data_IF_259540291966
#
_entry.id   IF_259540291966
#
_cell.length_a   1.000
_cell.length_b   1.000
_cell.length_c   1.000
_cell.angle_alpha   90.00
_cell.angle_beta   90.00
_cell.angle_gamma   90.00
#
_symmetry.space_group_name_H-M   'P 1'
#
loop_
_entity.id
_entity.type
_entity.pdbx_description
1 polymer ?
#
# COMPACT_ATOMS: atom_id res chain seq x y z
N UNK A 1 4.71 22.32 19.46
CA UNK A 1 4.75 21.69 18.33
C UNK A 1 3.50 21.04 17.77
N UNK A 2 2.96 20.92 16.71
CA UNK A 2 2.38 20.61 15.96
C UNK A 2 1.87 19.31 15.75
N UNK A 3 1.26 17.78 15.78
CA UNK A 3 1.38 16.75 15.47
C UNK A 3 2.15 16.38 14.41
N UNK A 4 2.87 17.17 12.94
CA UNK A 4 3.65 17.20 12.12
C UNK A 4 5.31 17.60 12.22
N UNK A 5 5.21 17.85 13.69
CA UNK A 5 6.80 18.01 14.26
C UNK A 5 7.33 19.37 14.13
N UNK A 6 6.28 20.03 13.17
CA UNK A 6 7.01 21.65 12.95
C UNK A 6 6.13 22.65 13.50
N UNK A 7 6.27 24.15 13.09
CA UNK A 7 5.83 24.62 14.15
C UNK A 7 4.78 25.73 13.43
N UNK A 8 3.69 26.39 14.11
CA UNK A 8 2.56 26.96 13.41
C UNK A 8 2.95 28.01 12.22
N UNK A 9 4.44 28.68 12.74
CA UNK A 9 4.94 29.56 11.63
C UNK A 9 5.29 28.60 10.53
N UNK A 10 5.80 28.08 10.64
CA UNK A 10 6.56 26.80 9.33
C UNK A 10 5.23 26.10 8.52
N UNK A 11 4.36 25.90 9.37
CA UNK A 11 2.68 25.10 8.45
C UNK A 11 2.52 26.26 7.29
N UNK A 12 2.44 27.97 7.93
CA UNK A 12 1.86 28.78 7.17
C UNK A 12 2.76 28.86 5.31
N UNK A 13 4.26 27.92 5.11
CA UNK A 13 4.30 27.92 4.43
C UNK A 13 4.43 26.54 3.40
N UNK A 14 3.76 26.19 4.03
CA UNK A 14 3.36 24.89 3.49
C UNK A 14 2.03 24.78 2.36
N UNK A 15 1.40 24.25 1.12
CA UNK A 15 0.44 24.87 0.64
C UNK A 15 -0.91 24.02 0.81
N UNK A 16 -1.46 24.44 1.63
CA UNK A 16 -3.05 23.68 2.19
C UNK A 16 -3.91 23.70 0.67
N UNK A 17 -4.71 22.05 1.19
CA UNK A 17 -6.03 21.64 0.26
C UNK A 17 -6.81 21.15 1.45
N UNK A 18 -7.72 21.57 1.01
CA UNK A 18 -8.98 20.73 1.76
C UNK A 18 -9.77 19.34 1.63
N UNK A 19 -9.95 18.34 2.06
CA UNK A 19 -10.51 17.24 1.68
C UNK A 19 -12.05 17.26 2.88
N UNK A 20 -12.94 17.41 1.56
CA UNK A 20 -14.35 17.18 2.50
C UNK A 20 -15.04 16.14 2.73
N UNK A 21 -15.96 15.77 3.35
CA UNK A 21 -16.15 14.58 4.07
C UNK A 21 -17.18 13.71 3.04
N UNK A 22 -18.03 15.13 1.65
CA UNK A 22 -18.50 14.33 0.51
C UNK A 22 -17.66 13.60 -0.19
N UNK A 23 -16.19 14.26 -0.58
CA UNK A 23 -15.19 14.00 -1.13
C UNK A 23 -14.77 12.52 -0.79
N UNK A 24 -14.59 12.38 0.54
CA UNK A 24 -14.00 11.21 1.49
C UNK A 24 -15.06 10.21 1.11
N UNK A 25 -16.75 9.96 1.32
CA UNK A 25 -17.77 9.28 0.92
C UNK A 25 -17.57 9.30 -0.80
N UNK A 26 -17.05 9.84 -1.83
CA UNK A 26 -16.85 9.54 -3.19
C UNK A 26 -15.80 8.44 -3.45
N UNK A 27 -14.74 8.05 -2.54
CA UNK A 27 -13.67 7.34 -2.33
C UNK A 27 -14.34 6.10 -2.10
N UNK A 28 -14.96 6.06 -0.90
CA UNK A 28 -14.77 4.78 0.14
C UNK A 28 -16.31 4.63 0.22
N UNK A 29 -17.11 5.00 -0.28
CA UNK A 29 -18.62 4.47 -0.03
C UNK A 29 -18.48 3.04 -0.89
N UNK A 30 -18.17 2.91 -1.65
CA UNK A 30 -18.20 1.31 -2.57
C UNK A 30 -17.76 0.22 -1.53
N UNK A 31 -16.55 0.76 -0.33
CA UNK A 31 -15.86 -0.01 0.20
C UNK A 31 -16.02 -0.43 1.99
N UNK A 32 -16.80 1.20 2.07
CA UNK A 32 -16.93 1.34 3.80
C UNK A 32 -18.03 1.33 4.08
N UNK A 33 -18.46 1.06 5.04
CA UNK A 33 -20.19 1.42 5.42
C UNK A 33 -20.10 2.59 6.01
N UNK A 34 -21.28 3.94 5.54
CA UNK A 34 -20.60 5.58 5.71
C UNK A 34 -20.83 5.52 7.08
N UNK A 35 -21.29 4.72 8.41
CA UNK A 35 -21.07 5.03 9.75
C UNK A 35 -19.49 4.53 10.23
N UNK A 36 -19.23 4.35 9.45
CA UNK A 36 -17.19 4.08 9.36
C UNK A 36 -16.60 4.99 9.32
N UNK A 37 -16.67 5.83 8.04
CA UNK A 37 -16.34 6.46 7.45
C UNK A 37 -16.85 8.01 8.08
N UNK A 38 -17.60 7.85 8.79
CA UNK A 38 -18.39 9.19 9.46
C UNK A 38 -19.04 10.18 8.62
N UNK A 39 -18.99 11.73 9.46
CA UNK A 39 -19.74 12.66 8.74
C UNK A 39 -18.91 13.71 8.93
N UNK A 40 -17.83 13.50 9.01
CA UNK A 40 -16.37 15.04 8.77
C UNK A 40 -15.52 13.97 8.83
N UNK A 41 -14.59 14.90 7.77
CA UNK A 41 -13.43 14.79 7.87
C UNK A 41 -12.44 15.48 8.62
N UNK A 42 -11.72 14.45 9.51
CA UNK A 42 -11.11 15.09 11.04
C UNK A 42 -9.72 14.83 10.48
N UNK A 43 -8.93 13.70 10.08
CA UNK A 43 -7.85 13.85 9.70
C UNK A 43 -7.15 14.73 8.89
N UNK A 44 -5.85 15.30 9.66
CA UNK A 44 -4.88 15.97 8.56
C UNK A 44 -3.68 15.18 8.21
N UNK A 45 -2.98 15.42 7.01
CA UNK A 45 -2.02 14.57 6.24
C UNK A 45 -1.05 15.91 5.70
N UNK A 46 0.23 15.94 5.97
CA UNK A 46 1.14 15.98 5.75
C UNK A 46 2.07 15.34 4.59
N UNK A 47 2.61 15.50 3.61
CA UNK A 47 3.24 15.07 2.50
C UNK A 47 4.42 15.92 1.90
N UNK A 48 5.47 15.65 1.82
CA UNK A 48 7.04 16.16 1.60
C UNK A 48 7.53 15.32 0.80
N UNK A 49 8.23 15.94 -0.81
CA UNK A 49 9.02 15.14 -1.57
C UNK A 49 10.35 14.67 -0.31
N UNK A 50 10.62 13.54 -1.06
CA UNK A 50 11.87 12.86 -0.25
C UNK A 50 12.81 12.49 -1.79
N UNK A 51 13.90 12.02 -1.24
CA UNK A 51 15.23 11.82 -2.47
C UNK A 51 14.93 11.33 -3.00
N UNK A 52 15.39 10.75 -4.24
CA UNK A 52 15.04 10.13 -5.38
C UNK A 52 14.99 8.47 -5.05
N UNK A 53 14.43 7.43 -5.32
CA UNK A 53 14.79 6.56 -4.14
C UNK A 53 14.86 5.71 -3.06
N UNK A 54 13.96 6.94 -2.11
CA UNK A 54 13.75 6.88 -0.52
C UNK A 54 12.55 6.06 0.09
N UNK A 55 11.92 6.11 -0.97
CA UNK A 55 10.62 5.59 -0.77
C UNK A 55 9.79 5.60 0.10
N UNK A 56 8.85 5.89 0.68
CA UNK A 56 7.47 6.15 1.20
C UNK A 56 7.85 5.69 3.10
N UNK A 57 7.94 6.70 3.28
CA UNK A 57 8.25 6.97 4.86
C UNK A 57 6.36 7.64 5.66
N UNK A 58 6.10 6.88 6.09
CA UNK A 58 4.82 7.05 7.52
C UNK A 58 4.96 7.40 8.50
N UNK A 59 4.15 8.39 8.71
CA UNK A 59 4.24 8.64 10.80
C UNK A 59 2.35 8.41 10.95
N UNK A 60 2.21 7.84 11.96
CA UNK A 60 1.02 8.32 12.13
C UNK A 60 0.49 8.89 13.93
N UNK A 61 -0.11 9.76 14.25
CA UNK A 61 -0.32 10.08 15.58
C UNK A 61 -2.14 10.31 15.51
N UNK A 62 -2.17 9.93 16.73
CA UNK A 62 -4.09 9.14 16.96
C UNK A 62 -4.53 8.90 15.84
N UNK A 63 -4.02 7.73 15.42
CA UNK A 63 -4.65 7.32 13.88
C UNK A 63 -5.16 5.56 14.77
N UNK A 64 -6.49 5.05 14.86
CA UNK A 64 -6.83 3.86 15.39
C UNK A 64 -6.99 2.57 14.19
N UNK A 65 -7.36 3.10 12.81
CA UNK A 65 -7.78 2.03 12.27
C UNK A 65 -6.88 1.75 10.89
N UNK A 66 -6.25 2.57 10.36
CA UNK A 66 -4.93 2.57 9.35
C UNK A 66 -3.88 2.74 10.04
N UNK A 67 -2.81 2.06 9.73
CA UNK A 67 -1.60 1.59 10.21
C UNK A 67 -0.80 2.39 9.55
N UNK A 68 0.56 2.52 9.59
CA UNK A 68 1.48 3.31 8.89
C UNK A 68 1.79 2.44 7.71
N UNK A 69 1.89 1.17 7.84
CA UNK A 69 2.11 0.04 6.86
C UNK A 69 1.06 0.17 5.68
N UNK A 70 -0.05 0.03 5.96
CA UNK A 70 -1.19 0.17 5.31
C UNK A 70 -1.31 1.64 4.61
N UNK A 71 -0.75 2.69 4.83
CA UNK A 71 -0.70 3.89 3.98
C UNK A 71 0.32 3.57 3.11
N UNK A 72 1.41 2.81 3.70
CA UNK A 72 2.60 3.06 2.51
C UNK A 72 2.12 1.72 1.18
N UNK A 73 1.56 0.83 1.23
CA UNK A 73 1.30 -0.08 0.67
C UNK A 73 -0.11 0.63 0.00
N UNK A 74 -1.14 1.54 0.40
CA UNK A 74 -1.74 1.93 -0.74
C UNK A 74 -1.00 3.03 -1.27
N UNK A 75 -0.48 3.83 -0.43
CA UNK A 75 0.60 5.38 -1.33
C UNK A 75 1.36 4.20 -2.75
N UNK A 76 2.15 3.17 -2.37
CA UNK A 76 2.62 2.83 -3.83
C UNK A 76 1.86 2.43 -4.85
N UNK A 77 -0.03 1.63 -4.14
CA UNK A 77 -0.47 1.45 -5.59
C UNK A 77 -1.33 2.53 -6.01
N UNK A 78 -0.99 3.90 -5.48
CA UNK A 78 -1.39 5.36 -6.17
C UNK A 78 0.27 5.67 -6.78
N UNK A 79 0.80 5.22 -7.08
CA UNK A 79 1.97 5.22 -7.72
C UNK A 79 2.90 6.50 -7.42
N UNK A 80 2.81 6.93 -6.01
CA UNK A 80 3.25 7.61 -5.31
C UNK A 80 4.53 7.26 -4.47
N UNK A 81 6.05 7.74 -4.80
CA UNK A 81 7.18 7.50 -4.49
C UNK A 81 8.15 8.31 -3.58
N UNK A 82 8.45 8.17 -3.03
CA UNK A 82 9.62 8.98 -2.52
C UNK A 82 9.21 10.14 -1.38
N UNK A 83 8.55 9.54 -0.73
CA UNK A 83 7.86 10.85 -0.09
C UNK A 83 7.97 11.02 1.55
N UNK A 84 8.16 11.73 2.55
CA UNK A 84 7.52 11.62 3.60
C UNK A 84 5.82 11.64 4.13
N UNK A 85 5.24 11.16 4.87
CA UNK A 85 3.94 11.13 5.03
C UNK A 85 3.60 11.49 6.38
N UNK A 86 2.99 12.32 7.10
CA UNK A 86 2.41 12.37 7.99
C UNK A 86 0.85 12.58 8.27
N UNK A 87 0.59 11.54 9.05
CA UNK A 87 -1.51 11.49 9.13
C UNK A 87 -1.40 11.33 10.43
N UNK A 88 -1.92 12.67 10.69
CA UNK A 88 -2.61 12.86 12.17
C UNK A 88 -3.73 13.46 12.38
N UNK A 89 -4.72 12.51 13.52
CA UNK A 89 -6.04 13.22 13.97
C UNK A 89 -5.67 13.45 15.32
N UNK A 90 -6.86 14.77 15.48
CA UNK A 90 -6.68 15.23 16.69
C UNK A 90 -7.39 14.63 17.70
N UNK A 91 -8.00 13.80 17.93
CA UNK A 91 -8.32 12.38 18.96
C UNK A 91 -7.79 11.20 18.30
N UNK A 92 -8.17 9.91 18.85
CA UNK A 92 -8.29 8.87 17.80
C UNK A 92 -9.31 8.75 17.46
N UNK A 93 -8.21 8.43 15.87
CA UNK A 93 -9.89 8.20 14.57
C UNK A 93 -9.45 7.22 13.35
N UNK A 94 -10.01 6.86 13.03
CA UNK A 94 -9.75 5.80 11.49
C UNK A 94 -8.56 6.53 10.75
N UNK A 95 -8.43 7.67 9.79
CA UNK A 95 -7.77 8.16 9.03
C UNK A 95 -7.91 8.04 7.83
N UNK A 96 -9.17 7.27 7.58
CA UNK A 96 -9.35 7.03 5.98
C UNK A 96 -9.54 8.40 4.99
N UNK A 97 -9.60 9.51 5.70
CA UNK A 97 -9.47 10.84 5.02
C UNK A 97 -8.33 11.25 4.40
N UNK A 98 -7.25 10.59 4.89
CA UNK A 98 -5.66 10.81 5.15
C UNK A 98 -5.35 10.13 3.21
N UNK A 99 -5.80 9.07 3.33
CA UNK A 99 -5.26 8.61 1.95
C UNK A 99 -5.59 9.58 1.11
N UNK A 100 -6.84 10.06 0.94
CA UNK A 100 -7.71 10.69 -0.19
C UNK A 100 -6.94 12.13 -0.51
N UNK A 101 -6.70 12.75 1.04
CA UNK A 101 -5.92 13.73 1.26
C UNK A 101 -3.91 13.81 0.74
N UNK A 102 -3.63 12.78 0.86
CA UNK A 102 -2.33 12.11 0.20
C UNK A 102 -1.96 12.19 -0.82
N UNK A 103 -3.17 11.26 -1.64
CA UNK A 103 -3.24 11.31 -2.81
C UNK A 103 -3.69 12.67 -3.56
N UNK A 104 -4.34 13.73 -3.40
CA UNK A 104 -4.59 14.89 -3.71
C UNK A 104 -3.23 15.95 -3.59
N UNK A 105 -2.67 15.98 -2.39
CA UNK A 105 -1.86 16.71 -2.06
C UNK A 105 -1.00 16.45 -2.92
N UNK A 106 -0.36 14.77 -2.88
CA UNK A 106 0.95 14.58 -3.93
C UNK A 106 0.21 15.18 -5.63
N UNK A 107 -0.75 15.36 -6.39
CA UNK A 107 -1.45 15.61 -7.47
C UNK A 107 -1.17 17.26 -7.67
N UNK A 108 -1.31 17.87 -6.33
CA UNK A 108 -1.26 19.58 -6.17
C UNK A 108 0.44 19.50 -6.38
N UNK A 109 1.33 18.51 -5.43
CA UNK A 109 2.98 19.49 -5.43
C UNK A 109 3.08 18.57 -6.58
N UNK A 110 2.95 17.50 -7.52
CA UNK A 110 3.86 17.51 -8.64
C UNK A 110 3.43 17.97 -9.76
N UNK A 111 2.20 18.41 -9.91
CA UNK A 111 1.29 18.89 -10.79
C UNK A 111 0.89 17.49 -11.73
N UNK A 112 0.62 16.38 -11.24
CA UNK A 112 0.51 14.80 -12.06
C UNK A 112 -0.46 14.29 -11.03
N UNK A 113 -2.02 14.17 -11.19
CA UNK A 113 -2.58 13.81 -10.50
C UNK A 113 -2.66 12.24 -10.41
N UNK A 114 -2.81 11.40 -9.10
CA UNK A 114 -3.01 9.70 -9.43
C UNK A 114 -4.56 9.66 -10.43
N UNK A 115 -4.45 8.69 -11.06
CA UNK A 115 -5.27 8.89 -12.08
C UNK A 115 -6.54 7.63 -11.34
N UNK A 116 -7.73 7.47 -11.74
CA UNK A 116 -8.66 7.21 -10.90
C UNK A 116 -8.52 5.66 -10.55
N UNK A 117 -8.17 4.93 -12.00
CA UNK A 117 -8.01 3.13 -11.19
C UNK A 117 -7.12 3.10 -10.58
N UNK A 118 -5.68 3.72 -10.59
CA UNK A 118 -4.93 3.68 -9.05
C UNK A 118 -5.16 4.16 -7.84
N UNK A 119 -5.80 5.21 -7.87
CA UNK A 119 -6.94 5.88 -6.23
C UNK A 119 -7.81 5.02 -5.77
N UNK A 120 -8.43 4.62 -6.87
CA UNK A 120 -10.05 3.28 -6.67
C UNK A 120 -9.09 2.17 -6.00
N UNK A 121 -8.08 2.05 -6.83
CA UNK A 121 -7.13 0.63 -5.92
C UNK A 121 -6.92 0.67 -4.89
N UNK A 122 -5.95 2.09 -4.81
CA UNK A 122 -5.25 2.32 -3.52
C UNK A 122 -6.20 2.29 -2.66
N UNK A 123 -7.43 3.00 -2.54
CA UNK A 123 -8.25 3.05 -1.94
C UNK A 123 -8.97 1.76 -1.38
N UNK A 124 -9.59 1.03 -2.20
CA UNK A 124 -9.71 -0.64 -1.97
C UNK A 124 -8.40 -1.12 -0.94
N UNK A 125 -7.49 -0.89 -1.47
CA UNK A 125 -6.33 -2.23 -0.42
C UNK A 125 -6.16 -1.62 0.15
N UNK A 126 -6.19 -0.15 1.26
CA UNK A 126 -6.31 0.28 2.36
C UNK A 126 -7.49 -0.19 3.11
N UNK A 127 -8.44 -0.41 2.82
CA UNK A 127 -10.28 -0.42 2.95
C UNK A 127 -10.09 -2.34 3.65
N UNK A 128 -9.35 -2.98 2.68
CA UNK A 128 -9.66 -4.55 2.76
C UNK A 128 -8.44 -5.01 3.48
N UNK A 129 -7.02 -4.06 3.62
CA UNK A 129 -6.30 -4.53 4.65
C UNK A 129 -6.78 -4.29 5.93
N UNK A 130 -7.00 -3.04 5.89
CA UNK A 130 -7.88 -2.54 7.58
C UNK A 130 -8.90 -3.65 8.16
N UNK A 131 -9.74 -4.47 7.01
CA UNK A 131 -11.01 -5.26 7.46
C UNK A 131 -9.71 -7.03 7.96
N UNK A 132 -8.77 -6.97 6.80
CA UNK A 132 -8.02 -8.03 7.29
C UNK A 132 -6.97 -8.33 8.53
N UNK A 133 -6.81 -6.79 8.80
CA UNK A 133 -5.92 -6.42 10.35
C UNK A 133 -6.98 -6.92 11.31
N UNK A 134 -8.47 -6.97 11.09
CA UNK A 134 -9.26 -7.51 12.96
C UNK A 134 -8.93 -8.68 12.50
N UNK A 135 -8.75 -9.61 11.89
CA UNK A 135 -8.85 -11.64 11.44
C UNK A 135 -7.00 -11.70 12.55
N UNK A 136 -6.10 -11.17 11.72
CA UNK A 136 -4.73 -11.52 11.52
C UNK A 136 -4.21 -10.32 12.32
N UNK A 137 -4.33 -9.23 12.61
CA UNK A 137 -3.87 -8.39 13.66
C UNK A 137 -2.90 -7.33 12.26
N UNK A 138 -2.83 -6.06 12.26
CA UNK A 138 -2.50 -4.77 11.68
C UNK A 138 -1.05 -5.49 10.83
N UNK A 139 -0.17 -5.55 11.55
CA UNK A 139 1.01 -5.82 10.92
C UNK A 139 0.92 -7.45 9.98
N UNK A 140 0.64 -8.29 10.09
CA UNK A 140 0.90 -9.15 9.31
C UNK A 140 -0.59 -9.11 8.48
N UNK A 141 -1.76 -8.17 8.34
CA UNK A 141 -2.29 -7.88 7.52
C UNK A 141 -1.66 -6.69 6.44
N UNK A 142 -1.29 -5.68 7.23
CA UNK A 142 0.03 -4.92 5.86
C UNK A 142 0.75 -5.96 5.04
N UNK A 143 1.58 -6.60 6.17
CA UNK A 143 2.74 -7.93 5.68
C UNK A 143 2.00 -8.62 4.37
N UNK A 144 0.87 -9.39 4.40
CA UNK A 144 -0.27 -10.08 3.86
C UNK A 144 -0.37 -9.59 2.63
N UNK A 145 -0.89 -8.25 2.43
CA UNK A 145 -1.42 -7.82 1.35
C UNK A 145 -0.13 -7.82 0.35
N UNK A 146 1.49 -6.67 0.54
CA UNK A 146 2.47 -6.12 0.57
C UNK A 146 2.77 -7.21 0.27
N UNK A 147 2.80 -8.52 0.29
CA UNK A 147 3.29 -10.06 -0.50
C UNK A 147 3.01 -10.54 -1.85
N UNK A 148 1.30 -10.73 -1.35
CA UNK A 148 0.00 -11.09 -2.44
C UNK A 148 0.41 -9.86 -3.83
N UNK A 149 0.24 -8.48 -3.47
CA UNK A 149 0.68 -7.46 -4.47
C UNK A 149 1.97 -7.76 -5.51
N UNK A 150 3.30 -7.81 -4.42
CA UNK A 150 4.26 -7.85 -5.16
C UNK A 150 3.87 -9.73 -6.06
N UNK A 151 3.47 -10.71 -5.42
CA UNK A 151 3.55 -12.19 -6.34
C UNK A 151 2.74 -11.90 -7.53
N UNK A 152 1.38 -10.80 -7.42
CA UNK A 152 0.86 -10.82 -8.35
C UNK A 152 1.30 -10.31 -9.55
N UNK A 153 1.95 -8.66 -9.01
CA UNK A 153 1.98 -7.99 -10.29
C UNK A 153 3.75 -8.24 -10.87
N UNK A 154 4.64 -8.72 -10.42
CA UNK A 154 5.74 -9.77 -10.23
C UNK A 154 6.10 -10.85 -11.13
N UNK A 155 4.75 -11.66 -11.31
CA UNK A 155 4.35 -13.06 -11.58
C UNK A 155 3.22 -12.93 -12.86
N UNK A 156 2.79 -11.29 -12.86
CA UNK A 156 1.69 -11.35 -14.16
C UNK A 156 0.54 -12.05 -14.18
N UNK A 157 -0.12 -12.55 -12.27
CA UNK A 157 -0.88 -12.87 -12.97
C UNK A 157 -2.01 -12.46 -12.91
N UNK A 158 -3.49 -12.94 -13.92
CA UNK A 158 -4.33 -12.74 -14.34
C UNK A 158 -5.25 -13.03 -14.20
N UNK A 159 -5.40 -14.51 -13.65
CA UNK A 159 -6.46 -15.65 -13.61
C UNK A 159 -6.56 -16.00 -11.74
N UNK A 160 -8.11 -15.89 -11.92
CA UNK A 160 -8.64 -16.07 -10.68
C UNK A 160 -7.55 -17.43 -9.72
N UNK A 161 -7.62 -18.40 -10.02
CA UNK A 161 -6.60 -19.73 -9.72
C UNK A 161 -5.16 -18.91 -9.59
N UNK A 162 -4.57 -18.55 -10.46
CA UNK A 162 -2.81 -18.45 -9.85
C UNK A 162 -3.62 -17.10 -8.56
N UNK A 163 -4.28 -16.30 -8.64
CA UNK A 163 -4.31 -15.42 -7.27
C UNK A 163 -4.68 -16.01 -6.38
N UNK A 164 -5.43 -16.92 -6.25
CA UNK A 164 -6.14 -18.00 -4.98
C UNK A 164 -4.55 -19.00 -4.75
N UNK A 165 -3.88 -19.59 -5.48
CA UNK A 165 -2.59 -20.24 -5.40
C UNK A 165 -1.52 -18.98 -4.44
N UNK A 166 -1.68 -17.84 -4.74
CA UNK A 166 -0.47 -16.95 -4.52
C UNK A 166 -0.99 -16.19 -3.04
N UNK A 167 -2.64 -16.41 -2.46
CA UNK A 167 -2.93 -16.24 -1.18
C UNK A 167 -2.64 -17.38 -0.43
N UNK A 168 -2.83 -18.52 -1.41
CA UNK A 168 -2.50 -19.88 0.06
C UNK A 168 -0.95 -19.90 -0.04
N UNK A 169 0.16 -19.43 -0.80
CA UNK A 169 1.38 -19.36 -0.37
C UNK A 169 1.24 -17.60 0.57
N UNK A 170 0.93 -16.81 0.45
CA UNK A 170 1.32 -15.74 1.13
C UNK A 170 0.82 -16.36 2.61
N UNK A 171 -0.45 -16.94 2.77
CA UNK A 171 -0.83 -18.16 4.46
C UNK A 171 0.43 -18.52 4.82
N UNK A 172 0.57 -19.64 4.14
CA UNK A 172 2.13 -20.40 4.34
C UNK A 172 2.91 -19.61 5.08
N UNK A 173 2.97 -18.46 4.25
CA UNK A 173 4.78 -17.56 4.51
C UNK A 173 4.62 -16.68 6.17
N UNK A 174 3.32 -16.37 6.36
CA UNK A 174 2.92 -15.45 7.43
C UNK A 174 2.52 -16.51 8.26
N UNK A 175 2.58 -17.66 8.15
CA UNK A 175 1.87 -18.43 9.28
C UNK A 175 0.54 -17.45 9.83
N UNK A 176 -0.58 -17.73 8.36
CA UNK A 176 -2.12 -16.96 9.35
C UNK A 176 -2.79 -17.57 8.13
N UNK A 177 -4.27 -17.46 9.04
CA UNK A 177 -5.32 -17.86 7.77
C UNK A 177 -6.48 -17.20 7.62
N UNK A 178 -6.96 -16.92 6.43
CA UNK A 178 -7.93 -16.01 6.15
C UNK A 178 -9.11 -16.69 5.49
N UNK A 179 -10.61 -16.41 6.37
CA UNK A 179 -11.79 -16.96 5.72
C UNK A 179 -12.10 -16.96 3.70
N UNK A 180 -12.87 -17.65 3.66
CA UNK A 180 -13.28 -17.68 2.15
C UNK A 180 -14.07 -16.10 1.24
N UNK A 181 -14.50 -15.75 2.11
CA UNK A 181 -15.13 -14.64 2.03
C UNK A 181 -13.66 -13.35 1.88
N UNK A 182 -12.84 -13.11 2.69
CA UNK A 182 -11.76 -12.47 2.77
C UNK A 182 -10.91 -12.63 1.61
N UNK A 183 -10.91 -14.32 1.15
CA UNK A 183 -9.99 -14.84 -0.28
C UNK A 183 -10.97 -14.12 -1.11
N UNK A 184 -11.88 -14.13 -1.47
CA UNK A 184 -12.74 -13.43 -2.48
C UNK A 184 -12.79 -12.24 -2.99
N UNK A 185 -12.43 -11.71 -1.23
CA UNK A 185 -12.16 -9.61 -1.77
C UNK A 185 -11.00 -9.68 -1.95
N UNK A 186 -9.85 -10.44 -1.99
CA UNK A 186 -8.40 -10.20 -2.01
C UNK A 186 -7.79 -10.47 -3.43
N UNK A 187 -8.94 -11.61 -4.12
CA UNK A 187 -8.74 -11.67 -5.42
C UNK A 187 -9.25 -10.94 -6.31
N UNK A 188 -10.41 -10.11 -5.72
CA UNK A 188 -10.95 -8.56 -6.37
C UNK A 188 -9.72 -7.59 -6.19
N UNK A 189 -9.54 -7.84 -5.48
CA UNK A 189 -8.61 -6.31 -4.94
C UNK A 189 -6.88 -6.23 -6.13
N UNK A 190 -6.45 -7.82 -6.05
CA UNK A 190 -5.49 -8.21 -6.81
C UNK A 190 -5.44 -8.05 -8.28
N UNK A 191 -6.47 -8.43 -8.70
CA UNK A 191 -7.40 -7.92 -9.90
C UNK A 191 -7.16 -6.85 -10.60
N UNK A 192 -7.89 -5.83 -9.83
CA UNK A 192 -7.17 -4.52 -10.11
C UNK A 192 -6.17 -3.81 -9.89
N UNK A 193 -5.26 -4.22 -8.88
CA UNK A 193 -4.03 -3.89 -8.42
C UNK A 193 -3.56 -4.80 -10.26
N UNK A 194 -3.37 -5.98 -10.53
CA UNK A 194 -2.77 -6.56 -11.24
C UNK A 194 -3.14 -5.77 -12.94
N UNK A 195 -4.08 -4.66 -13.00
CA UNK A 195 -4.10 -4.23 -14.17
C UNK A 195 -4.04 -2.70 -14.37
N UNK A 196 -3.05 -2.34 -13.34
CA UNK A 196 -2.15 -1.24 -13.31
C UNK A 196 -1.31 -0.75 -13.95
N UNK A 197 -0.33 -0.03 -14.34
CA UNK A 197 0.82 0.12 -14.73
C UNK A 197 0.95 0.51 -13.18
N UNK A 198 1.93 0.17 -12.60
CA UNK A 198 2.44 -0.10 -11.71
C UNK A 198 4.20 -0.42 -12.05
N UNK A 199 4.95 0.37 -11.37
CA UNK A 199 6.76 0.21 -11.30
C UNK A 199 6.75 -1.09 -10.53
N UNK A 200 7.38 -1.90 -10.95
CA UNK A 200 7.96 -2.98 -10.32
C UNK A 200 8.91 -3.27 -9.00
N UNK A 201 9.78 -2.24 -9.33
CA UNK A 201 10.73 -1.90 -8.74
C UNK A 201 10.59 -1.32 -7.40
N UNK A 202 9.21 -0.49 -7.54
CA UNK A 202 8.74 0.42 -6.07
C UNK A 202 8.23 -1.30 -5.16
N UNK A 203 7.13 -1.76 -6.23
CA UNK A 203 6.68 -3.23 -5.34
C UNK A 203 7.55 -4.29 -5.11
N UNK A 204 8.67 -4.61 -5.40
CA UNK A 204 9.61 -5.28 -5.00
C UNK A 204 10.32 -5.05 -4.04
N UNK A 205 10.63 -3.73 -3.73
CA UNK A 205 11.30 -2.53 -2.61
C UNK A 205 10.55 -2.97 -1.31
N UNK A 206 9.13 -2.41 -1.64
CA UNK A 206 7.91 -2.91 -0.31
C UNK A 206 8.14 -4.28 0.25
N UNK A 207 8.05 -5.27 -0.70
CA UNK A 207 7.95 -6.46 -0.64
C UNK A 207 9.42 -7.20 0.01
N UNK A 208 10.22 -6.48 -0.11
CA UNK A 208 11.84 -6.86 0.44
C UNK A 208 11.51 -6.44 2.26
N UNK A 209 10.73 -5.14 2.09
CA UNK A 209 11.64 -4.91 3.39
C UNK A 209 10.26 -5.50 4.53
N UNK A 210 9.18 -6.01 3.76
CA UNK A 210 8.67 -6.86 4.20
C UNK A 210 9.02 -8.36 5.06
N UNK A 211 9.83 -8.62 4.20
CA UNK A 211 10.32 -10.16 4.25
C UNK A 211 11.52 -9.83 5.60
N UNK A 212 12.10 -8.42 5.40
CA UNK A 212 13.20 -8.04 6.06
C UNK A 212 12.66 -8.39 7.18
N UNK A 213 11.75 -7.82 7.53
CA UNK A 213 10.82 -7.55 9.12
C UNK A 213 10.45 -8.47 9.42
N UNK A 214 10.33 -9.74 8.62
CA UNK A 214 9.66 -10.89 9.30
C UNK A 214 10.78 -12.05 10.03
N UNK A 215 12.11 -11.70 9.10
CA UNK A 215 13.42 -12.26 9.56
C UNK A 215 13.59 -11.81 11.03
N UNK A 216 13.88 -10.48 11.05
CA UNK A 216 14.40 -9.90 12.07
C UNK A 216 13.29 -10.51 13.38
N UNK A 217 11.52 -10.78 13.30
CA UNK A 217 11.09 -11.40 14.02
C UNK A 217 10.98 -12.92 14.19
N UNK A 218 12.19 -13.47 13.80
CA UNK A 218 12.55 -14.25 14.35
C UNK A 218 11.86 -15.54 13.87
N UNK A 219 10.82 -15.56 12.92
CA UNK A 219 9.93 -16.81 12.03
C UNK A 219 11.40 -17.21 11.36
N UNK A 220 11.07 -18.88 11.27
CA UNK A 220 11.70 -19.98 10.49
C UNK A 220 11.58 -19.44 9.27
N UNK A 221 12.40 -18.99 8.28
CA UNK A 221 12.09 -19.18 6.61
C UNK A 221 12.61 -20.14 6.15
N UNK A 222 13.02 -20.98 6.87
CA UNK A 222 14.29 -22.32 6.20
C UNK A 222 12.79 -22.80 4.62
N UNK A 223 11.50 -23.11 5.32
CA UNK A 223 10.62 -23.50 4.26
C UNK A 223 10.13 -22.17 3.37
N UNK A 224 10.49 -21.07 3.37
CA UNK A 224 10.88 -19.72 2.88
C UNK A 224 11.74 -19.85 1.75
N UNK A 225 13.00 -20.08 2.29
CA UNK A 225 14.34 -20.09 1.23
C UNK A 225 14.24 -20.77 -0.12
N UNK A 226 13.61 -22.00 -0.08
CA UNK A 226 12.99 -22.78 -1.94
C UNK A 226 11.98 -21.57 -1.87
N UNK A 227 11.29 -20.88 -2.05
CA UNK A 227 10.20 -19.92 -2.94
C UNK A 227 11.05 -18.64 -3.03
N UNK A 228 11.66 -18.28 -2.23
CA UNK A 228 12.82 -17.18 -2.19
C UNK A 228 13.99 -17.17 -3.13
N UNK A 229 14.56 -18.19 -3.51
CA UNK A 229 15.46 -18.74 -4.39
C UNK A 229 14.73 -18.70 -5.94
N UNK A 230 13.53 -18.99 -5.80
CA UNK A 230 12.62 -19.70 -6.98
C UNK A 230 12.39 -17.87 -7.77
N UNK A 231 11.84 -16.85 -7.02
CA UNK A 231 11.78 -16.04 -6.60
C UNK A 231 13.21 -14.99 -7.53
N UNK A 232 14.13 -15.05 -7.00
CA UNK A 232 15.31 -14.74 -6.88
C UNK A 232 15.69 -14.71 -8.30
N UNK A 233 15.53 -16.44 -9.17
CA UNK A 233 15.78 -17.28 -10.04
C UNK A 233 14.89 -16.41 -11.31
N UNK A 234 13.62 -16.01 -10.87
CA UNK A 234 12.95 -16.00 -11.56
C UNK A 234 13.24 -14.24 -12.32
N UNK A 235 13.47 -13.53 -11.19
CA UNK A 235 13.86 -12.49 -11.61
C UNK A 235 15.55 -12.32 -12.75
N UNK A 236 16.51 -13.44 -11.84
CA UNK A 236 17.68 -13.36 -12.64
C UNK A 236 17.07 -13.74 -13.86
N UNK A 237 16.05 -14.34 -14.81
CA UNK A 237 15.73 -15.06 -15.93
C UNK A 237 14.79 -14.05 -16.52
N UNK A 238 13.78 -12.83 -16.39
CA UNK A 238 13.53 -11.40 -16.41
C UNK A 238 14.93 -10.27 -16.86
N UNK A 239 15.66 -10.58 -16.14
CA UNK A 239 16.72 -9.63 -16.21
C UNK A 239 17.33 -9.64 -17.84
N UNK A 240 17.98 -11.06 -17.04
CA UNK A 240 18.56 -11.68 -18.55
C UNK A 240 17.52 -11.64 -20.01
N UNK A 241 16.06 -12.02 -20.15
CA UNK A 241 15.38 -11.69 -20.92
C UNK A 241 15.40 -10.30 -21.62
N UNK A 242 15.52 -9.27 -20.40
CA UNK A 242 15.26 -7.75 -21.11
C UNK A 242 16.70 -7.97 -21.63
N UNK A 243 17.59 -8.08 -21.03
CA UNK A 243 19.35 -7.55 -21.49
C UNK A 243 19.50 -8.50 -23.03
N UNK A 244 18.96 -9.86 -23.29
CA UNK A 244 19.16 -10.23 -24.16
C UNK A 244 18.17 -9.56 -25.79
N UNK A 245 17.20 -9.35 -24.82
CA UNK A 245 16.28 -8.41 -25.58
C UNK A 245 17.05 -6.83 -26.28
N UNK A 246 17.48 -6.47 -25.42
CA UNK A 246 18.16 -5.44 -25.52
C UNK A 246 19.54 -5.27 -26.36
N UNK A 247 20.39 -6.49 -26.23
CA UNK A 247 21.58 -6.92 -26.94
C UNK A 247 21.55 -7.12 -28.19
N UNK A 248 20.33 -7.89 -28.83
CA UNK A 248 20.05 -8.23 -29.98
C UNK A 248 19.07 -7.61 -30.73
N UNK A 249 19.20 -6.14 -30.56
CA UNK A 249 18.04 -4.96 -30.60
C UNK A 249 19.09 -4.17 -31.20
N UNK A 250 20.69 -4.35 -30.87
CA UNK A 250 21.88 -3.42 -31.52
C UNK A 250 22.70 -4.14 -32.17
#
# INVERSE_FOLDING_TARGET
MTPFGTTHEELADYQTITVTNKEEHQYLDEYLASKVIGTRALSSVMIEEADAGSGIEVETHNISFCSKEMYTNALVTAGISDAKVTVAGPFPISGTAALVGAMKAYGEMTGEGVDEASSDAATNELVATSELANDIGKEKAAQFVALLKDKVVSGDLTSEDEIKDAINEAEKELNVSIDDEMKTKMVSLMKKIGGLDLDLGKIQNQAQNVYDKIKDMGIDLDDAKGIWAKICDFFVMIGKAIADFFSNLF
#
